data_IF_159911956126
#
_entry.id   IF_159911956126
#
_cell.length_a   1.000
_cell.length_b   1.000
_cell.length_c   1.000
_cell.angle_alpha   90.00
_cell.angle_beta   90.00
_cell.angle_gamma   90.00
#
_symmetry.space_group_name_H-M   'P 1'
#
loop_
_entity.id
_entity.type
_entity.pdbx_description
1 polymer ?
#
# COMPACT_ATOMS: atom_id res chain seq x y z
N UNK A 1 9.40 -3.37 -1.75
CA UNK A 1 9.10 -4.41 -1.57
C UNK A 1 10.01 -5.36 -2.39
N UNK A 2 10.25 -6.72 -1.86
CA UNK A 2 11.65 -7.09 -2.44
C UNK A 2 11.28 -7.52 -4.01
N UNK A 3 10.00 -8.33 -4.44
CA UNK A 3 10.22 -8.28 -6.03
C UNK A 3 8.38 -7.62 -6.35
N UNK A 4 8.27 -7.01 -5.78
CA UNK A 4 6.46 -6.20 -6.23
C UNK A 4 6.78 -5.01 -5.51
N UNK A 5 5.78 -4.33 -6.31
CA UNK A 5 5.36 -2.99 -5.92
C UNK A 5 4.18 -2.49 -6.51
N UNK A 6 3.59 -1.21 -5.20
CA UNK A 6 1.95 -0.78 -5.54
C UNK A 6 2.65 0.20 -6.41
N UNK A 7 1.37 0.44 -7.43
CA UNK A 7 1.21 2.03 -7.70
C UNK A 7 -0.05 2.62 -7.29
N UNK A 8 0.11 3.70 -6.43
CA UNK A 8 -1.36 4.40 -6.65
C UNK A 8 -1.86 5.50 -7.28
N UNK A 9 -3.20 5.26 -8.23
CA UNK A 9 -3.25 5.77 -9.16
C UNK A 9 -4.42 7.05 -8.81
N UNK A 10 -4.38 8.00 -8.84
CA UNK A 10 -5.60 8.99 -8.41
C UNK A 10 -6.22 9.82 -9.75
N UNK A 11 -7.41 9.61 -9.43
CA UNK A 11 -8.73 10.19 -11.11
C UNK A 11 -8.77 11.31 -10.28
N UNK A 12 -8.35 12.91 -10.86
CA UNK A 12 -9.56 13.68 -10.91
C UNK A 12 -10.13 14.18 -11.52
N UNK A 13 -11.60 14.74 -11.46
CA UNK A 13 -12.59 15.44 -12.09
C UNK A 13 -12.60 16.93 -12.26
N UNK A 14 -12.45 17.36 -12.94
CA UNK A 14 -12.12 18.81 -13.38
C UNK A 14 -13.51 19.27 -13.99
N UNK A 15 -14.35 20.36 -13.23
CA UNK A 15 -15.25 21.43 -13.97
C UNK A 15 -14.37 22.46 -15.31
N UNK A 16 -14.80 22.13 -16.23
CA UNK A 16 -14.48 23.19 -17.14
C UNK A 16 -14.28 24.45 -17.32
N UNK A 17 -15.27 24.70 -16.66
CA UNK A 17 -16.20 25.78 -16.57
C UNK A 17 -15.71 27.13 -15.26
N UNK A 18 -16.08 26.26 -14.21
CA UNK A 18 -15.64 26.73 -12.86
C UNK A 18 -14.15 26.54 -12.72
N UNK A 19 -13.23 25.47 -13.11
CA UNK A 19 -11.92 25.03 -12.45
C UNK A 19 -11.53 23.94 -11.41
N UNK A 20 -12.38 24.30 -11.10
CA UNK A 20 -12.78 23.43 -9.54
C UNK A 20 -12.31 21.88 -10.01
N UNK A 21 -11.43 21.70 -9.22
CA UNK A 21 -11.39 19.79 -9.04
C UNK A 21 -11.50 19.03 -7.88
N UNK A 22 -11.46 17.80 -8.15
CA UNK A 22 -12.27 17.11 -6.78
C UNK A 22 -11.09 15.31 -7.37
N UNK A 23 -10.79 14.73 -6.11
CA UNK A 23 -10.32 13.42 -6.28
C UNK A 23 -11.75 12.88 -6.77
N UNK A 24 -11.94 12.26 -7.72
CA UNK A 24 -13.41 11.51 -8.28
C UNK A 24 -12.93 10.00 -7.86
N UNK A 25 -11.78 9.34 -7.80
CA UNK A 25 -11.57 8.07 -7.86
C UNK A 25 -9.75 7.32 -7.60
N UNK A 26 -9.70 6.53 -6.86
CA UNK A 26 -8.40 6.64 -6.07
C UNK A 26 -7.93 5.10 -6.42
N UNK A 27 -7.07 4.12 -7.01
CA UNK A 27 -6.86 2.65 -7.11
C UNK A 27 -5.36 2.61 -6.94
N UNK A 28 -5.32 0.81 -6.27
CA UNK A 28 -3.85 0.21 -6.31
C UNK A 28 -3.86 -0.43 -6.97
N UNK A 29 -2.71 -0.63 -7.72
CA UNK A 29 -2.11 -1.53 -8.24
C UNK A 29 -0.79 -2.01 -8.38
N UNK A 30 -1.05 -3.18 -7.82
CA UNK A 30 0.10 -4.79 -7.30
C UNK A 30 0.86 -4.99 -8.99
N UNK A 31 2.46 -4.41 -8.90
CA UNK A 31 2.99 -5.77 -10.10
C UNK A 31 3.75 -5.88 -9.24
N UNK A 32 4.33 -7.32 -10.27
CA UNK A 32 5.18 -8.30 -9.47
C UNK A 32 7.01 -7.97 -10.73
N UNK A 33 7.90 -7.72 -10.66
CA UNK A 33 8.88 -7.84 -11.32
C UNK A 33 9.50 -9.08 -11.69
N UNK A 34 9.55 -9.93 -12.80
CA UNK A 34 10.04 -10.94 -13.31
C UNK A 34 11.32 -11.39 -14.31
N UNK A 35 11.70 -11.67 -14.27
CA UNK A 35 12.68 -12.36 -15.32
C UNK A 35 12.19 -13.30 -17.07
N UNK A 36 12.25 -12.94 -17.82
CA UNK A 36 12.25 -13.79 -19.14
C UNK A 36 11.48 -15.57 -18.82
N UNK A 37 11.90 -15.92 -17.69
CA UNK A 37 11.77 -17.29 -17.34
C UNK A 37 10.35 -17.14 -16.41
N UNK A 38 9.57 -15.60 -16.05
CA UNK A 38 8.44 -15.50 -15.40
C UNK A 38 9.12 -15.52 -13.56
N UNK A 39 10.37 -15.33 -13.44
CA UNK A 39 10.83 -15.76 -11.90
C UNK A 39 11.04 -14.67 -11.44
N UNK A 40 9.88 -14.31 -10.00
CA UNK A 40 10.15 -12.87 -9.13
C UNK A 40 11.66 -12.54 -9.04
N UNK A 41 11.86 -11.08 -9.64
CA UNK A 41 13.64 -10.61 -9.37
C UNK A 41 13.33 -9.25 -8.57
N UNK A 42 14.05 -9.22 -8.03
CA UNK A 42 14.78 -7.97 -6.75
C UNK A 42 13.87 -6.58 -7.96
N UNK A 43 13.28 -5.45 -7.09
CA UNK A 43 13.20 -4.26 -7.42
C UNK A 43 13.82 -3.27 -6.77
N UNK A 44 14.32 -1.88 -6.81
CA UNK A 44 14.61 -0.80 -6.20
C UNK A 44 13.46 -0.40 -5.43
N UNK A 45 14.19 -0.73 -3.85
CA UNK A 45 13.42 0.17 -2.76
C UNK A 45 13.27 1.56 -3.17
N UNK A 46 12.07 1.47 -2.18
CA UNK A 46 11.22 3.39 -2.51
C UNK A 46 12.17 3.83 -1.42
N UNK A 47 12.84 4.58 -1.14
CA UNK A 47 12.85 5.77 0.09
C UNK A 47 12.17 6.73 0.43
N UNK A 48 11.24 6.76 1.64
CA UNK A 48 10.02 7.52 2.02
C UNK A 48 10.97 8.81 2.41
N UNK A 49 10.60 9.96 1.88
CA UNK A 49 11.52 11.29 2.34
C UNK A 49 10.11 12.08 3.79
N UNK A 50 9.15 12.37 3.01
CA UNK A 50 8.48 13.12 3.85
C UNK A 50 7.10 12.30 4.71
N UNK A 51 6.71 12.82 5.56
CA UNK A 51 5.70 12.29 6.22
C UNK A 51 4.65 11.50 5.49
N UNK A 52 3.85 12.11 4.56
CA UNK A 52 3.03 11.72 3.59
C UNK A 52 3.51 10.33 2.89
N UNK A 53 5.07 10.63 2.51
CA UNK A 53 5.66 9.08 1.65
C UNK A 53 5.81 8.15 2.39
N UNK A 54 6.03 8.48 3.99
CA UNK A 54 5.98 7.54 4.77
C UNK A 54 4.12 6.70 5.47
N UNK A 55 3.67 8.36 5.57
CA UNK A 55 2.02 7.35 5.66
C UNK A 55 1.64 6.55 4.64
N UNK A 56 1.58 7.16 3.36
CA UNK A 56 1.72 6.09 1.59
C UNK A 56 2.74 4.70 1.86
N UNK A 57 3.74 4.57 2.22
CA UNK A 57 4.31 3.37 2.33
C UNK A 57 4.10 2.00 3.63
N UNK A 58 3.70 3.37 4.55
CA UNK A 58 3.08 1.52 5.58
C UNK A 58 1.82 1.75 4.84
N UNK A 59 0.79 2.46 4.55
CA UNK A 59 -0.53 1.85 4.32
C UNK A 59 -0.37 0.77 2.72
N UNK A 60 0.36 0.71 2.11
CA UNK A 60 1.16 0.04 1.10
C UNK A 60 1.00 -1.28 2.11
N UNK A 61 2.26 -1.22 2.87
CA UNK A 61 3.06 -2.23 3.89
C UNK A 61 1.49 -2.78 4.13
N UNK A 62 0.57 -2.41 4.92
CA UNK A 62 -0.58 -2.63 5.50
C UNK A 62 -1.41 -3.58 4.14
N UNK A 63 -1.54 -3.30 3.20
CA UNK A 63 -2.43 -3.65 2.16
C UNK A 63 -1.43 -4.87 1.69
N UNK A 64 -0.34 -5.23 2.00
CA UNK A 64 0.63 -5.96 1.52
C UNK A 64 0.23 -7.08 2.52
N UNK A 65 0.73 -7.06 3.33
CA UNK A 65 0.03 -7.99 4.85
C UNK A 65 -1.47 -8.59 4.46
N UNK A 66 -2.33 -7.76 4.46
CA UNK A 66 -3.26 -8.05 4.29
C UNK A 66 -3.59 -9.41 3.01
N UNK A 67 -3.20 -8.80 1.73
CA UNK A 67 -3.36 -9.72 0.42
C UNK A 67 -2.32 -10.85 1.08
N UNK A 68 -1.41 -10.94 1.76
CA UNK A 68 -0.57 -12.88 2.18
C UNK A 68 -1.32 -13.06 2.77
N UNK A 69 -2.06 -12.23 3.88
CA UNK A 69 -3.00 -12.94 4.80
C UNK A 69 -4.24 -13.94 4.35
N UNK A 70 -4.95 -13.12 3.74
CA UNK A 70 -5.82 -13.87 2.21
C UNK A 70 -5.66 -14.94 1.55
N UNK A 71 -4.21 -14.93 1.40
CA UNK A 71 -3.48 -16.21 0.42
C UNK A 71 -3.10 -17.19 1.02
N UNK A 72 -2.72 -16.83 2.47
CA UNK A 72 -2.25 -18.32 3.37
C UNK A 72 -1.09 -17.80 3.62
N UNK A 73 -0.29 -16.95 3.18
CA UNK A 73 1.15 -16.67 2.45
C UNK A 73 1.38 -16.50 4.24
N UNK A 74 0.77 -15.53 4.91
CA UNK A 74 1.43 -14.85 6.34
C UNK A 74 -0.22 -15.13 6.85
N UNK A 75 0.93 -15.27 8.70
CA UNK A 75 -0.11 -15.64 9.34
C UNK A 75 -0.08 -13.78 10.17
N UNK A 76 -1.13 -13.68 10.98
CA UNK A 76 -1.51 -12.28 11.46
C UNK A 76 -0.73 -12.32 12.60
N UNK A 77 -0.39 -12.96 12.79
CA UNK A 77 0.89 -12.94 13.91
C UNK A 77 2.18 -12.38 13.92
N UNK A 78 2.70 -12.32 12.50
CA UNK A 78 3.58 -11.96 11.46
C UNK A 78 3.39 -10.63 11.13
N UNK A 79 2.45 -10.45 10.68
CA UNK A 79 1.98 -8.94 9.80
C UNK A 79 1.97 -7.98 11.02
N UNK A 80 3.44 -7.14 10.68
CA UNK A 80 3.69 -6.66 12.27
C UNK A 80 3.16 -5.30 12.01
N UNK A 81 3.26 -4.23 10.91
CA UNK A 81 2.57 -3.21 9.86
C UNK A 81 1.12 -2.92 10.36
N UNK A 82 -0.12 -4.27 9.68
CA UNK A 82 -1.16 -4.36 10.11
C UNK A 82 -1.68 -4.19 11.60
N UNK A 83 -0.89 -5.35 12.53
CA UNK A 83 -1.01 -5.43 14.09
C UNK A 83 -0.55 -3.88 14.71
N UNK A 84 0.50 -3.26 14.07
CA UNK A 84 0.40 -1.84 14.44
C UNK A 84 -0.66 -0.99 14.55
N UNK A 85 -1.03 -0.95 13.28
CA UNK A 85 -2.30 -0.40 13.12
C UNK A 85 -3.03 -0.39 13.80
N UNK A 86 -3.77 -1.40 13.78
CA UNK A 86 -4.95 -1.80 14.61
C UNK A 86 -4.89 -1.94 16.10
N UNK A 87 -3.72 -1.69 16.64
CA UNK A 87 -3.58 -1.21 18.20
C UNK A 87 -3.76 0.43 18.20
N UNK A 88 -3.01 0.63 17.28
CA UNK A 88 -2.83 2.13 17.44
C UNK A 88 -4.40 2.77 17.27
N UNK A 89 -5.79 2.08 16.44
CA UNK A 89 -6.27 2.61 16.10
C UNK A 89 -7.73 2.34 17.56
N UNK A 90 -7.26 0.91 17.76
CA UNK A 90 -8.39 0.61 19.53
C UNK A 90 -8.16 1.60 20.41
N UNK A 91 -9.28 1.75 20.66
CA UNK A 91 -9.31 2.51 22.39
C UNK A 91 -8.34 2.41 23.50
N UNK A 92 -7.83 2.71 24.17
CA UNK A 92 -6.50 2.20 25.53
C UNK A 92 -7.36 1.18 25.92
N UNK A 93 -8.70 1.08 26.58
CA UNK A 93 -9.06 0.13 27.28
C UNK A 93 -9.42 -1.15 26.81
N UNK A 94 -8.74 -1.29 25.31
CA UNK A 94 -9.20 -2.70 24.71
C UNK A 94 -7.68 -3.00 23.95
N UNK A 95 -6.95 -2.07 24.57
CA UNK A 95 -5.19 -2.89 24.05
C UNK A 95 -4.47 -3.91 24.65
#
# INVERSE_FOLDING_TARGET
>A
FTSSMETEICVWAENTGTGERRLSNRAYYTFVAVDQSGRPIPVAPVAPETDDDHERYEGAARRRELRLILSGRLQLSDATHLRDYIQAAMPEAER
#
